data_IF_830944105658
#
_entry.id   IF_830944105658
#
_cell.length_a   1.000
_cell.length_b   1.000
_cell.length_c   1.000
_cell.angle_alpha   90.00
_cell.angle_beta   90.00
_cell.angle_gamma   90.00
#
_symmetry.space_group_name_H-M   'P 1'
#
loop_
_entity.id
_entity.type
_entity.pdbx_description
1 polymer ?
#
# COMPACT_ATOMS: atom_id res chain seq x y z
N UNK A 1 9.74 27.70 -21.73
CA UNK A 1 9.79 27.72 -20.33
C UNK A 1 8.26 28.77 -19.70
N UNK A 2 7.14 27.87 -19.88
CA UNK A 2 5.98 28.41 -19.48
C UNK A 2 5.39 27.94 -18.21
N UNK A 3 6.12 29.04 -17.15
CA UNK A 3 5.42 29.43 -15.88
C UNK A 3 3.91 28.92 -15.97
N UNK A 4 4.01 27.78 -15.10
CA UNK A 4 2.59 27.50 -14.77
C UNK A 4 1.87 28.58 -13.60
N UNK A 5 1.09 29.07 -14.02
CA UNK A 5 0.07 30.44 -13.17
C UNK A 5 -0.60 29.16 -12.35
N UNK A 6 -0.10 29.23 -11.08
CA UNK A 6 -1.21 28.85 -10.24
C UNK A 6 -2.76 29.73 -10.75
N UNK A 7 -3.26 29.47 -10.65
CA UNK A 7 -4.46 30.51 -10.64
C UNK A 7 -5.13 30.33 -8.64
N UNK A 8 -4.99 30.71 -7.98
CA UNK A 8 -5.21 31.30 -6.69
C UNK A 8 -6.35 31.58 -7.07
N UNK A 9 -7.65 31.13 -7.22
CA UNK A 9 -9.14 31.43 -6.97
C UNK A 9 -9.34 31.26 -5.49
N UNK A 10 -9.78 31.86 -4.88
CA UNK A 10 -9.74 32.06 -3.28
C UNK A 10 -11.27 30.57 -3.61
N UNK A 11 -10.75 29.27 -2.65
CA UNK A 11 -11.69 28.53 -2.10
C UNK A 11 -12.87 30.00 -1.24
N UNK A 12 -13.66 30.24 -1.66
CA UNK A 12 -14.77 31.35 -1.05
C UNK A 12 -15.22 29.82 -0.19
N UNK A 13 -15.25 30.50 1.45
CA UNK A 13 -16.19 29.58 2.17
C UNK A 13 -17.54 28.77 1.84
N UNK A 14 -18.17 29.12 0.51
CA UNK A 14 -18.92 28.87 0.36
C UNK A 14 -18.42 27.37 -0.71
N UNK A 15 -17.91 27.71 -1.13
CA UNK A 15 -17.33 26.48 -1.67
C UNK A 15 -16.90 25.13 -0.81
N UNK A 16 -16.81 25.38 0.47
CA UNK A 16 -17.01 24.80 1.74
C UNK A 16 -17.57 24.33 2.05
N UNK A 17 -18.94 24.65 2.11
CA UNK A 17 -20.27 24.28 2.29
C UNK A 17 -20.72 22.81 1.59
N UNK A 18 -20.32 21.84 2.89
CA UNK A 18 -20.48 20.38 2.56
C UNK A 18 -21.71 19.61 2.11
N UNK A 19 -21.98 19.87 1.08
CA UNK A 19 -22.78 19.29 0.52
C UNK A 19 -23.25 17.66 1.04
N UNK A 20 -23.96 17.72 2.48
CA UNK A 20 -24.13 16.48 3.26
C UNK A 20 -24.09 14.91 2.20
N UNK A 21 -25.19 15.35 0.90
CA UNK A 21 -25.45 14.08 0.29
C UNK A 21 -24.13 13.32 -0.42
N UNK A 22 -23.54 14.49 -0.88
CA UNK A 22 -21.71 14.07 -1.39
C UNK A 22 -21.19 13.11 -0.42
N UNK A 23 -20.93 14.14 0.89
CA UNK A 23 -20.41 13.46 1.81
C UNK A 23 -20.78 11.92 2.18
N UNK A 24 -22.12 11.40 2.12
CA UNK A 24 -23.10 10.23 2.66
C UNK A 24 -22.45 9.70 1.43
N UNK A 25 -22.22 9.74 0.23
CA UNK A 25 -22.05 8.90 -1.01
C UNK A 25 -20.42 8.73 -0.43
N UNK A 26 -19.74 9.83 -0.34
CA UNK A 26 -18.19 9.45 -0.34
C UNK A 26 -17.86 8.32 0.94
N UNK A 27 -18.65 8.39 1.93
CA UNK A 27 -18.68 7.57 3.14
C UNK A 27 -18.85 5.96 2.77
N UNK A 28 -20.28 6.24 1.70
CA UNK A 28 -19.75 4.55 1.38
C UNK A 28 -19.16 3.76 0.56
N UNK A 29 -18.86 4.99 -0.81
CA UNK A 29 -17.52 4.41 -1.68
C UNK A 29 -16.47 4.44 -1.02
N UNK A 30 -16.09 4.87 0.33
CA UNK A 30 -15.01 4.54 1.22
C UNK A 30 -15.04 3.80 1.57
N UNK A 31 -15.99 2.97 2.12
CA UNK A 31 -16.98 1.79 2.97
C UNK A 31 -16.32 0.54 1.85
N UNK A 32 -16.81 0.63 0.99
CA UNK A 32 -16.74 -0.50 -0.21
C UNK A 32 -15.28 -0.57 -0.50
N UNK A 33 -14.22 0.80 -0.67
CA UNK A 33 -13.10 0.78 -0.95
C UNK A 33 -12.26 -0.19 0.20
N UNK A 34 -12.33 0.78 1.58
CA UNK A 34 -12.31 -0.30 2.97
C UNK A 34 -12.19 -1.64 2.76
N UNK A 35 -13.52 -2.42 2.13
CA UNK A 35 -13.42 -3.72 1.76
C UNK A 35 -12.72 -4.44 0.84
N UNK A 36 -12.67 -3.94 -0.37
CA UNK A 36 -11.61 -4.23 -1.47
C UNK A 36 -10.33 -4.31 -0.74
N UNK A 37 -9.81 -3.26 -0.84
CA UNK A 37 -8.45 -2.66 -0.74
C UNK A 37 -7.82 -3.30 0.64
N UNK A 38 -8.86 -3.61 2.06
CA UNK A 38 -8.53 -4.27 3.49
C UNK A 38 -8.76 -5.80 3.10
N UNK A 39 -9.35 -6.43 1.88
CA UNK A 39 -8.81 -7.87 1.49
C UNK A 39 -8.04 -8.08 0.72
N UNK A 40 -7.87 -7.01 -0.39
CA UNK A 40 -6.36 -7.13 -1.41
C UNK A 40 -5.23 -7.46 -0.60
N UNK A 41 -5.24 -6.29 0.46
CA UNK A 41 -3.96 -6.17 1.31
C UNK A 41 -3.65 -7.59 2.47
N UNK A 42 -4.71 -7.45 2.71
CA UNK A 42 -4.59 -8.83 3.77
C UNK A 42 -3.93 -10.41 3.09
N UNK A 43 -5.07 -10.63 1.93
CA UNK A 43 -4.52 -11.62 1.13
C UNK A 43 -2.88 -11.59 0.64
N UNK A 44 -2.38 -10.16 0.17
CA UNK A 44 -0.72 -9.76 -0.06
C UNK A 44 0.01 -10.36 0.81
N UNK A 45 -0.73 -9.40 2.08
CA UNK A 45 0.43 -9.93 3.40
C UNK A 45 0.37 -11.17 4.03
N UNK A 46 -0.76 -12.37 3.74
CA UNK A 46 -0.83 -13.53 3.76
C UNK A 46 0.32 -14.78 3.07
N UNK A 47 -0.25 -13.75 1.41
CA UNK A 47 0.76 -14.63 0.60
C UNK A 47 2.23 -14.43 0.33
N UNK A 48 2.64 -12.94 1.03
CA UNK A 48 4.45 -12.83 1.76
C UNK A 48 3.98 -13.79 2.88
N UNK A 49 3.65 -13.69 3.63
CA UNK A 49 4.22 -14.91 4.67
C UNK A 49 4.36 -15.99 4.32
N UNK A 50 3.70 -16.53 3.89
CA UNK A 50 3.69 -17.98 3.37
C UNK A 50 4.51 -18.46 2.45
N UNK A 51 4.81 -17.34 1.32
CA UNK A 51 6.10 -17.42 0.60
C UNK A 51 7.16 -17.57 1.50
N UNK A 52 7.25 -16.54 2.45
CA UNK A 52 8.68 -16.71 3.87
C UNK A 52 8.93 -18.04 3.93
N UNK A 53 7.47 -18.45 4.93
CA UNK A 53 7.56 -19.84 5.96
C UNK A 53 7.87 -21.20 4.70
N UNK A 54 7.45 -20.91 3.35
CA UNK A 54 7.74 -22.15 2.43
C UNK A 54 9.45 -22.20 2.00
N UNK A 55 9.95 -20.70 1.82
CA UNK A 55 11.17 -20.94 1.33
C UNK A 55 12.20 -20.98 2.56
N UNK A 56 11.70 -20.41 3.94
CA UNK A 56 12.29 -21.14 4.87
C UNK A 56 12.45 -22.66 5.17
N UNK A 57 11.42 -23.64 5.13
CA UNK A 57 11.23 -24.89 4.97
C UNK A 57 12.05 -25.45 3.84
N UNK A 58 12.08 -24.99 2.45
CA UNK A 58 13.16 -25.50 1.66
C UNK A 58 14.42 -25.44 1.90
N UNK A 59 14.79 -24.25 2.29
CA UNK A 59 16.29 -24.26 2.82
C UNK A 59 17.11 -24.76 4.09
N UNK A 60 15.78 -25.36 4.94
CA UNK A 60 16.49 -26.50 5.62
C UNK A 60 17.69 -27.34 5.71
N UNK A 61 17.72 -27.69 4.30
CA UNK A 61 18.91 -28.84 3.92
C UNK A 61 19.82 -28.31 2.38
N UNK A 62 20.29 -27.32 2.55
CA UNK A 62 20.80 -26.83 1.22
C UNK A 62 22.32 -27.93 1.04
N UNK A 63 21.86 -28.61 0.04
CA UNK A 63 23.01 -29.14 -0.91
C UNK A 63 23.83 -28.51 -2.21
N UNK A 64 24.42 -28.73 -3.03
CA UNK A 64 25.15 -27.88 -3.91
C UNK A 64 24.33 -28.20 -5.17
N UNK A 65 23.40 -28.85 -5.25
CA UNK A 65 22.28 -29.59 -6.13
C UNK A 65 21.04 -28.24 -6.29
N UNK A 66 20.87 -28.26 -5.11
CA UNK A 66 19.67 -27.63 -4.37
C UNK A 66 20.24 -26.04 -4.53
N UNK A 67 20.90 -25.35 -4.06
CA UNK A 67 21.78 -24.17 -4.60
C UNK A 67 21.67 -23.93 -5.81
N UNK A 68 22.35 -24.84 -7.14
CA UNK A 68 22.06 -24.82 -8.05
C UNK A 68 20.33 -24.61 -9.05
N UNK A 69 19.63 -25.14 -8.42
CA UNK A 69 17.95 -25.50 -8.70
C UNK A 69 17.21 -24.20 -8.27
N UNK A 70 17.83 -23.83 -7.11
CA UNK A 70 17.62 -22.59 -6.93
C UNK A 70 17.84 -20.97 -7.63
N UNK A 71 19.04 -20.82 -7.76
CA UNK A 71 19.99 -20.31 -9.00
C UNK A 71 18.91 -20.25 -9.93
N UNK A 72 18.00 -21.41 -10.94
CA UNK A 72 17.55 -21.55 -11.68
C UNK A 72 16.36 -20.64 -11.87
N UNK A 73 15.68 -21.11 -10.60
CA UNK A 73 14.36 -20.72 -10.31
C UNK A 73 14.03 -19.17 -10.26
N UNK A 74 15.28 -18.54 -9.71
CA UNK A 74 15.38 -17.15 -9.35
C UNK A 74 15.70 -16.36 -10.81
N UNK A 75 16.49 -16.89 -11.78
CA UNK A 75 16.42 -16.61 -13.35
C UNK A 75 14.81 -16.85 -13.89
N UNK A 76 14.24 -17.94 -13.40
CA UNK A 76 12.77 -18.14 -14.08
C UNK A 76 11.98 -17.05 -13.21
N UNK A 77 12.10 -16.26 -11.84
CA UNK A 77 11.24 -15.37 -11.27
C UNK A 77 11.18 -14.01 -11.58
N UNK A 78 12.57 -13.75 -12.51
CA UNK A 78 12.85 -12.53 -12.69
C UNK A 78 12.38 -12.24 -13.93
N UNK A 79 12.36 -13.41 -14.91
CA UNK A 79 11.80 -13.33 -16.17
C UNK A 79 10.00 -13.21 -16.19
N UNK A 80 9.63 -14.07 -15.35
CA UNK A 80 8.48 -13.78 -15.40
C UNK A 80 8.05 -12.27 -14.61
N UNK A 81 8.80 -11.51 -13.33
CA UNK A 81 8.52 -10.47 -13.08
C UNK A 81 8.76 -8.75 -14.04
N UNK A 82 10.07 -9.22 -15.04
CA UNK A 82 9.78 -8.69 -16.57
C UNK A 82 8.72 -8.31 -17.29
N UNK A 83 8.49 -9.39 -17.54
CA UNK A 83 7.13 -9.90 -18.39
C UNK A 83 5.53 -9.14 -17.61
N UNK A 84 5.79 -9.23 -16.45
CA UNK A 84 4.81 -8.50 -15.32
C UNK A 84 5.02 -6.71 -15.55
N UNK A 85 6.42 -6.62 -15.25
CA UNK A 85 6.54 -5.13 -15.36
C UNK A 85 6.18 -4.95 -16.82
N UNK A 86 6.92 -5.49 -18.33
CA UNK A 86 6.39 -4.76 -19.49
C UNK A 86 5.00 -4.58 -19.64
N UNK A 87 4.16 -5.28 -19.04
CA UNK A 87 2.94 -5.75 -19.04
C UNK A 87 1.80 -4.22 -18.33
N UNK A 88 2.93 -4.14 -17.55
CA UNK A 88 1.90 -2.88 -16.52
C UNK A 88 2.99 -2.37 -15.64
N UNK A 89 3.63 -1.60 -16.54
CA UNK A 89 4.89 -0.65 -16.36
C UNK A 89 4.80 0.43 -14.81
N UNK A 90 3.61 0.38 -14.98
CA UNK A 90 3.95 1.46 -13.43
C UNK A 90 3.40 0.45 -12.42
N UNK A 91 3.51 -0.83 -12.62
CA UNK A 91 3.74 -1.36 -10.98
C UNK A 91 4.98 -2.04 -10.63
N UNK A 92 6.41 -1.25 -11.35
CA UNK A 92 7.39 -1.32 -10.75
C UNK A 92 7.82 -0.21 -9.93
N UNK A 93 9.21 -0.50 -9.31
CA UNK A 93 9.38 0.30 -8.01
C UNK A 93 8.65 0.21 -6.49
N UNK A 94 8.61 1.02 -5.88
CA UNK A 94 7.73 1.19 -4.39
C UNK A 94 6.22 1.03 -4.57
N UNK A 95 5.92 1.84 -5.79
CA UNK A 95 4.46 2.04 -5.37
C UNK A 95 4.24 3.47 -5.25
N UNK A 96 4.55 4.08 -4.27
CA UNK A 96 4.12 5.33 -3.17
C UNK A 96 4.32 6.48 -4.36
N UNK A 97 5.53 6.47 -5.44
CA UNK A 97 5.88 7.45 -6.24
C UNK A 97 4.52 6.94 -7.31
N UNK A 98 4.24 6.11 -8.02
CA UNK A 98 3.43 6.05 -8.87
C UNK A 98 1.67 6.38 -8.15
N UNK A 99 1.35 6.27 -6.86
CA UNK A 99 0.38 6.59 -6.33
C UNK A 99 0.28 8.13 -6.25
N UNK A 100 1.58 9.22 -5.88
CA UNK A 100 1.75 10.46 -5.34
C UNK A 100 1.49 11.17 -7.08
N UNK A 101 2.11 10.21 -8.26
CA UNK A 101 2.57 10.47 -9.60
C UNK A 101 0.56 10.73 -10.40
N UNK A 102 0.17 9.78 -9.92
CA UNK A 102 -1.47 9.22 -10.59
C UNK A 102 -2.50 10.93 -9.77
N UNK A 103 -2.01 11.23 -8.54
CA UNK A 103 -2.49 12.72 -7.64
C UNK A 103 -2.47 13.76 -8.69
N UNK A 104 -1.04 13.95 -8.64
CA UNK A 104 -0.58 15.05 -9.43
C UNK A 104 -1.16 14.72 -11.07
N UNK A 105 -1.99 13.77 -11.60
CA UNK A 105 -2.19 13.74 -13.07
C UNK A 105 -1.06 13.36 -14.13
N UNK A 106 0.25 13.09 -13.19
CA UNK A 106 1.31 12.84 -14.21
C UNK A 106 1.55 11.51 -14.86
N UNK A 107 0.31 10.49 -14.13
CA UNK A 107 0.33 9.09 -14.63
C UNK A 107 -0.92 8.85 -14.79
N UNK A 108 -1.42 8.14 -15.22
CA UNK A 108 -2.52 7.06 -15.13
C UNK A 108 -2.58 5.61 -14.95
N UNK A 109 -2.32 5.21 -14.29
CA UNK A 109 -2.38 3.59 -13.69
C UNK A 109 -3.61 2.93 -14.47
N UNK A 110 -3.36 1.82 -15.09
CA UNK A 110 -4.32 0.81 -14.88
C UNK A 110 -4.17 0.07 -14.06
N UNK A 111 -5.34 -0.22 -13.11
CA UNK A 111 -5.90 -0.34 -11.88
C UNK A 111 -5.95 -2.05 -11.96
N UNK A 112 -6.36 -2.66 -12.41
CA UNK A 112 -6.36 -4.26 -12.76
C UNK A 112 -5.37 -4.66 -13.14
N UNK A 113 -4.27 -4.04 -14.20
CA UNK A 113 -3.04 -4.53 -14.39
C UNK A 113 -2.16 -4.18 -13.23
N UNK A 114 -2.28 -3.19 -12.87
CA UNK A 114 -1.23 -2.73 -11.81
C UNK A 114 -1.48 -3.19 -10.60
N UNK A 115 -2.42 -3.58 -10.38
CA UNK A 115 -3.01 -4.48 -8.85
C UNK A 115 -2.58 -6.20 -8.86
N UNK A 116 -2.84 -6.98 -10.23
CA UNK A 116 -2.19 -7.91 -10.71
C UNK A 116 -1.09 -8.45 -10.32
N UNK A 117 -0.26 -7.53 -11.70
CA UNK A 117 1.58 -7.63 -11.31
C UNK A 117 2.39 -7.27 -9.98
N UNK A 118 1.67 -6.16 -9.28
CA UNK A 118 1.64 -5.70 -7.97
C UNK A 118 1.80 -7.18 -6.95
N UNK A 119 0.64 -7.53 -6.96
CA UNK A 119 0.50 -8.68 -5.99
C UNK A 119 1.43 -9.65 -6.75
N UNK A 120 1.36 -10.24 -7.42
CA UNK A 120 2.13 -11.48 -8.49
C UNK A 120 3.83 -11.22 -8.53
N UNK A 121 4.00 -10.20 -8.30
CA UNK A 121 5.79 -9.91 -8.74
C UNK A 121 5.93 -9.89 -7.36
N UNK A 122 5.18 -9.00 -6.50
CA UNK A 122 5.65 -9.15 -4.62
C UNK A 122 5.63 -10.11 -4.35
N UNK A 123 4.68 -11.10 -4.34
CA UNK A 123 5.21 -12.58 -3.76
C UNK A 123 6.32 -13.25 -4.76
N UNK A 124 6.14 -13.25 -5.41
CA UNK A 124 7.43 -14.11 -6.30
C UNK A 124 8.81 -13.36 -6.01
N UNK A 125 8.95 -12.34 -5.72
CA UNK A 125 10.28 -11.09 -5.29
C UNK A 125 10.11 -12.08 -3.72
N UNK A 126 9.45 -11.91 -2.53
CA UNK A 126 9.24 -12.48 -1.34
C UNK A 126 9.87 -13.65 -1.59
N UNK A 127 9.31 -14.57 -2.36
CA UNK A 127 9.57 -15.73 -2.37
C UNK A 127 11.34 -16.25 -2.54
N UNK A 128 11.39 -15.66 -3.29
CA UNK A 128 13.06 -15.44 -4.02
C UNK A 128 13.81 -15.13 -2.57
N UNK A 129 13.29 -14.48 -2.25
CA UNK A 129 14.04 -14.11 -0.47
C UNK A 129 14.71 -12.45 -0.70
N UNK A 130 14.75 -11.79 -2.16
CA UNK A 130 14.79 -10.61 -1.65
C UNK A 130 14.27 -9.94 -0.74
N UNK A 131 14.74 -8.88 -0.08
CA UNK A 131 14.30 -7.69 1.23
C UNK A 131 13.57 -6.99 0.31
N UNK A 132 12.20 -6.99 -0.17
CA UNK A 132 11.41 -6.06 -0.67
C UNK A 132 10.49 -6.04 0.22
N UNK A 133 10.48 -4.32 0.90
CA UNK A 133 9.28 -3.79 1.32
C UNK A 133 8.19 -4.29 1.05
N UNK A 134 6.98 -4.57 2.17
CA UNK A 134 5.77 -5.01 1.67
C UNK A 134 5.06 -3.85 1.81
N UNK A 135 5.10 -2.40 2.36
CA UNK A 135 4.51 -1.10 2.32
C UNK A 135 4.17 -0.68 1.34
N UNK A 136 5.21 -0.51 0.21
CA UNK A 136 4.81 0.31 -1.07
C UNK A 136 4.33 -0.67 -2.28
N UNK A 137 4.45 -1.87 -2.09
CA UNK A 137 3.68 -2.73 -1.92
C UNK A 137 1.80 -2.65 -2.22
N UNK A 138 1.48 -2.70 -0.54
CA UNK A 138 0.22 -2.68 -0.50
C UNK A 138 -0.19 -1.19 -0.64
N UNK A 139 0.36 -0.33 -0.43
CA UNK A 139 -0.18 1.30 -0.46
C UNK A 139 -0.39 0.95 -2.38
N UNK A 140 0.34 0.30 -3.10
CA UNK A 140 -0.31 0.56 -4.19
C UNK A 140 -1.30 -0.56 -4.78
N UNK A 141 -1.49 -1.42 -4.17
CA UNK A 141 -2.90 -2.66 -4.30
C UNK A 141 -4.01 -1.68 -3.76
N UNK A 142 -3.52 -1.33 -2.31
CA UNK A 142 -5.02 -0.48 -2.33
C UNK A 142 -5.47 0.43 -2.89
N UNK A 143 -4.67 1.82 -3.19
CA UNK A 143 -4.68 2.39 -4.58
C UNK A 143 -5.34 1.93 -5.41
N UNK A 144 -4.90 0.84 -6.66
CA UNK A 144 -5.44 0.40 -7.46
C UNK A 144 -7.01 -0.18 -7.20
N UNK A 145 -6.99 -0.47 -5.88
CA UNK A 145 -8.17 -0.98 -5.49
C UNK A 145 -9.32 0.59 -5.22
N UNK A 146 -8.90 1.10 -4.71
CA UNK A 146 -9.65 2.61 -4.85
C UNK A 146 -10.06 2.86 -6.42
N UNK A 147 -8.97 2.71 -6.38
CA UNK A 147 -9.41 3.13 -8.84
C UNK A 147 -10.56 2.34 -9.09
N UNK A 148 -10.36 1.15 -9.14
CA UNK A 148 -11.07 -0.19 -9.36
C UNK A 148 -12.82 0.29 -8.85
N UNK A 149 -12.86 0.71 -7.83
CA UNK A 149 -14.28 1.15 -7.18
C UNK A 149 -14.52 2.13 -7.58
N UNK A 150 -13.42 3.23 -7.74
CA UNK A 150 -14.48 4.72 -8.82
C UNK A 150 -14.73 4.33 -10.23
N UNK A 151 -14.61 3.38 -10.54
CA UNK A 151 -14.52 2.71 -12.55
C UNK A 151 -16.16 2.62 -11.83
N UNK A 152 -16.22 1.50 -10.99
CA UNK A 152 -17.38 0.56 -11.21
C UNK A 152 -18.34 1.58 -10.65
N UNK A 153 -18.27 2.95 -9.70
CA UNK A 153 -19.22 3.43 -9.68
C UNK A 153 -19.32 4.84 -10.74
N UNK A 154 -18.67 4.86 -11.53
CA UNK A 154 -18.86 5.61 -12.59
C UNK A 154 -18.30 7.22 -12.02
N UNK A 155 -17.32 7.22 -11.29
CA UNK A 155 -17.01 8.68 -10.16
C UNK A 155 -16.21 9.52 -11.32
N UNK A 156 -16.01 10.80 -10.73
CA UNK A 156 -15.63 11.95 -11.54
C UNK A 156 -14.26 11.77 -11.03
N UNK A 157 -13.38 12.51 -11.85
CA UNK A 157 -12.39 12.46 -11.83
C UNK A 157 -11.18 12.97 -10.13
N UNK A 158 -12.32 13.57 -9.69
CA UNK A 158 -11.78 14.05 -8.28
C UNK A 158 -12.24 13.05 -7.36
N UNK A 159 -13.40 12.43 -7.35
CA UNK A 159 -13.85 11.51 -6.47
C UNK A 159 -12.68 9.76 -6.70
N UNK A 160 -12.26 9.75 -8.29
CA UNK A 160 -11.18 8.83 -8.24
C UNK A 160 -10.05 9.08 -7.55
N UNK A 161 -9.45 10.41 -7.35
CA UNK A 161 -8.44 10.53 -6.72
C UNK A 161 -8.58 10.14 -5.13
N UNK A 162 -9.55 10.99 -4.48
CA UNK A 162 -10.03 10.27 -3.26
C UNK A 162 -10.26 9.34 -3.21
N UNK A 163 -11.05 8.64 -4.00
CA UNK A 163 -11.23 6.68 -3.38
C UNK A 163 -9.59 6.05 -4.19
N UNK A 164 -8.71 6.86 -4.86
CA UNK A 164 -7.63 6.09 -5.07
C UNK A 164 -6.71 5.58 -3.63
N UNK A 165 -6.74 7.55 -3.05
CA UNK A 165 -5.93 7.96 -1.91
C UNK A 165 -6.53 6.52 -0.68
N UNK A 166 -7.83 6.84 -0.34
CA UNK A 166 -8.75 6.20 0.43
C UNK A 166 -8.01 4.56 0.35
N UNK A 167 -7.98 4.23 -0.56
CA UNK A 167 -7.29 2.58 -0.75
C UNK A 167 -6.42 2.90 -0.74
N UNK A 168 -5.23 3.69 -0.97
CA UNK A 168 -4.03 3.63 -0.18
C UNK A 168 -3.51 3.45 0.98
N UNK A 169 -4.20 4.27 1.79
CA UNK A 169 -4.39 4.57 3.26
C UNK A 169 -4.98 2.67 3.62
N UNK A 170 -5.94 2.09 3.41
CA UNK A 170 -6.99 1.76 3.48
C UNK A 170 -5.62 -0.03 3.05
N UNK A 171 -4.89 0.00 2.15
CA UNK A 171 -3.82 -1.04 1.99
C UNK A 171 -2.82 -1.09 2.74
N UNK A 172 -1.86 0.35 3.25
CA UNK A 172 -1.01 0.19 4.32
C UNK A 172 -1.41 0.15 5.54
N UNK A 173 -2.74 0.85 6.04
CA UNK A 173 -3.79 -0.13 6.95
C UNK A 173 -3.32 -1.61 7.31
N UNK A 174 -3.70 -2.57 5.93
CA UNK A 174 -3.62 -3.92 6.04
C UNK A 174 -2.05 -4.50 6.46
N UNK A 175 -1.45 -3.66 5.71
CA UNK A 175 -0.02 -4.29 6.10
C UNK A 175 0.57 -3.95 7.34
N UNK A 176 0.35 -3.28 8.26
CA UNK A 176 0.67 -3.08 9.31
C UNK A 176 -0.56 -2.72 10.38
N UNK A 177 -1.50 -3.06 10.28
CA UNK A 177 -2.68 -2.75 11.13
C UNK A 177 -2.97 -2.14 11.96
N UNK A 178 -2.65 -0.78 11.01
CA UNK A 178 -2.28 0.66 11.92
C UNK A 178 -3.52 1.85 11.24
N UNK A 179 -4.27 2.17 11.64
CA UNK A 179 -5.51 2.36 10.42
C UNK A 179 -5.51 3.99 10.73
N UNK A 180 -4.97 4.22 11.74
CA UNK A 180 -4.87 5.88 12.21
C UNK A 180 -3.06 6.14 11.50
N UNK A 181 -2.56 5.27 11.33
CA UNK A 181 -0.99 5.58 10.62
C UNK A 181 -1.42 5.67 8.69
N UNK A 182 -2.22 4.61 8.76
CA UNK A 182 -2.78 4.56 7.00
C UNK A 182 -3.38 5.92 6.12
N UNK A 183 -4.09 6.39 7.33
CA UNK A 183 -5.04 7.75 7.16
C UNK A 183 -3.98 8.84 6.77
N UNK A 184 -3.15 8.92 8.05
CA UNK A 184 -2.02 10.51 7.97
C UNK A 184 -1.07 10.00 7.21
N UNK A 185 -0.78 8.80 6.61
CA UNK A 185 0.00 8.82 5.55
C UNK A 185 -0.27 9.48 4.21
N UNK A 186 -1.83 9.59 3.95
CA UNK A 186 -2.80 9.96 3.11
C UNK A 186 -2.86 11.50 2.77
N UNK A 187 -3.03 11.70 4.19
CA UNK A 187 -2.86 13.28 3.88
C UNK A 187 -1.31 14.06 4.19
N UNK A 188 -0.63 13.60 4.50
CA UNK A 188 0.85 14.33 5.16
C UNK A 188 1.82 14.09 3.45
N UNK A 189 1.67 12.52 3.01
CA UNK A 189 2.21 11.90 1.76
C UNK A 189 1.68 12.16 0.58
N UNK A 190 0.98 11.61 0.33
CA UNK A 190 -0.13 11.33 -0.64
C UNK A 190 -0.82 12.65 -1.42
N UNK A 191 -1.48 13.13 -0.67
CA UNK A 191 -2.66 14.28 -0.85
C UNK A 191 -1.85 15.54 -0.11
N UNK A 192 -0.95 15.78 0.85
CA UNK A 192 -0.33 17.06 1.45
C UNK A 192 -1.17 17.93 1.66
N UNK A 193 -2.66 17.53 2.23
CA UNK A 193 -3.61 18.38 2.41
C UNK A 193 -5.03 17.96 3.05
N UNK A 194 -5.43 18.74 4.32
CA UNK A 194 -6.58 18.17 4.97
C UNK A 194 -7.56 18.49 4.42
N UNK A 195 -8.64 17.88 4.28
CA UNK A 195 -10.25 18.77 3.59
C UNK A 195 -11.35 17.56 4.48
N UNK A 196 -12.44 17.23 4.77
CA UNK A 196 -13.39 16.59 4.95
C UNK A 196 -13.91 16.02 3.63
N UNK A 197 -13.98 15.62 2.77
CA UNK A 197 -14.17 14.78 1.38
C UNK A 197 -13.44 14.21 1.64
N UNK A 198 -12.05 14.19 1.94
CA UNK A 198 -10.46 13.54 1.66
C UNK A 198 -10.96 12.45 3.10
N UNK A 199 -10.55 13.36 4.32
CA UNK A 199 -10.89 12.87 5.28
C UNK A 199 -11.80 11.74 6.03
N UNK A 200 -12.78 11.57 5.67
CA UNK A 200 -13.69 11.17 6.59
C UNK A 200 -13.85 9.68 5.43
N UNK A 201 -13.98 9.83 4.07
CA UNK A 201 -13.80 8.15 3.35
C UNK A 201 -12.54 7.30 3.60
N UNK A 202 -11.44 8.42 3.62
CA UNK A 202 -10.36 7.82 3.81
C UNK A 202 -10.10 7.02 5.51
N UNK A 203 -10.60 7.55 6.40
CA UNK A 203 -10.36 7.28 7.55
C UNK A 203 -11.63 5.60 7.58
N UNK A 204 -12.61 5.86 7.02
CA UNK A 204 -13.71 4.62 7.47
C UNK A 204 -13.32 3.93 6.41
N UNK A 205 -12.63 3.96 5.13
CA UNK A 205 -11.85 2.79 4.51
C UNK A 205 -10.77 2.10 5.15
N UNK A 206 -9.75 2.90 5.84
CA UNK A 206 -8.52 2.20 6.90
C UNK A 206 -9.28 1.91 8.30
N UNK A 207 -10.19 2.32 8.97
CA UNK A 207 -11.07 1.28 10.07
C UNK A 207 -11.28 0.11 9.24
N UNK A 208 -12.72 0.02 8.44
CA UNK A 208 -13.02 -1.42 7.64
C UNK A 208 -11.53 -2.34 7.09
N UNK A 209 -10.68 -1.00 6.70
CA UNK A 209 -9.33 -2.41 6.03
C UNK A 209 -8.42 -3.38 7.85
N UNK A 210 -8.88 -2.39 8.68
CA UNK A 210 -8.23 -2.70 9.89
C UNK A 210 -8.87 -3.69 10.54
N UNK A 211 -10.20 -3.70 10.32
CA UNK A 211 -11.48 -4.59 10.88
C UNK A 211 -11.15 -5.88 10.48
N UNK A 212 -11.30 -6.16 8.64
CA UNK A 212 -10.67 -7.39 8.02
C UNK A 212 -9.45 -8.00 8.18
N UNK A 213 -8.22 -7.20 8.12
CA UNK A 213 -6.82 -7.47 8.55
C UNK A 213 -6.91 -8.19 10.01
N UNK A 214 -7.16 -7.81 11.00
CA UNK A 214 -7.33 -7.97 12.63
C UNK A 214 -8.37 -9.11 12.32
N UNK A 215 -9.31 -9.33 11.76
CA UNK A 215 -10.02 -10.39 11.71
C UNK A 215 -9.96 -11.59 11.06
N UNK A 216 -8.58 -11.72 10.36
CA UNK A 216 -7.52 -12.92 9.74
C UNK A 216 -6.32 -12.89 10.29
N UNK A 217 -5.65 -11.54 11.20
CA UNK A 217 -4.15 -12.33 11.34
C UNK A 217 -4.23 -11.86 12.99
N UNK A 218 -5.20 -11.35 14.02
CA UNK A 218 -5.96 -11.14 14.64
C UNK A 218 -4.85 -10.06 15.75
N UNK A 219 -4.79 -9.59 16.53
CA UNK A 219 -3.74 -8.15 17.21
C UNK A 219 -3.03 -8.30 17.36
N UNK A 220 -1.98 -9.41 16.64
CA UNK A 220 -0.61 -9.82 16.58
C UNK A 220 -0.21 -7.97 16.08
N UNK A 221 1.30 -7.92 16.46
CA UNK A 221 1.59 -6.86 15.92
C UNK A 221 2.07 -7.19 14.82
N UNK A 222 2.59 -6.67 13.29
CA UNK A 222 3.00 -7.04 12.34
C UNK A 222 4.57 -6.78 12.31
N UNK A 223 5.09 -6.35 13.25
CA UNK A 223 6.34 -6.37 13.77
C UNK A 223 6.63 -7.20 15.19
N UNK A 224 6.33 -8.21 14.78
CA UNK A 224 6.78 -9.11 16.41
C UNK A 224 8.03 -9.55 16.66
N UNK A 225 8.95 -8.10 17.18
CA UNK A 225 10.28 -8.62 17.89
C UNK A 225 9.86 -9.36 19.29
N UNK A 226 10.71 -10.26 19.48
CA UNK A 226 10.67 -11.00 20.63
C UNK A 226 12.02 -10.99 21.04
N UNK A 227 12.84 -9.75 22.24
CA UNK A 227 13.95 -10.09 22.42
C UNK A 227 14.16 -10.87 23.58
N UNK A 228 14.63 -11.92 23.31
CA UNK A 228 14.89 -12.92 24.26
C UNK A 228 16.22 -12.72 25.73
N UNK A 229 16.69 -11.50 25.31
CA UNK A 229 17.88 -11.10 26.03
C UNK A 229 17.88 -9.30 26.20
N UNK A 230 17.53 -9.07 27.26
CA UNK A 230 17.76 -7.92 27.56
C UNK A 230 18.90 -7.12 27.34
N UNK A 231 19.08 -6.58 26.53
CA UNK A 231 20.16 -5.28 25.77
C UNK A 231 20.20 -4.65 27.56
N UNK A 232 21.22 -4.55 27.90
CA UNK A 232 21.93 -3.95 29.21
C UNK A 232 21.45 -2.14 28.54
N UNK A 233 20.92 -1.51 29.44
CA UNK A 233 20.45 0.17 29.19
C UNK A 233 21.54 0.58 29.06
N UNK A 234 22.83 0.62 29.75
CA UNK A 234 24.48 0.92 29.34
C UNK A 234 24.51 1.23 28.23
N UNK A 235 24.20 -0.14 27.38
CA UNK A 235 24.42 -0.27 25.94
C UNK A 235 24.03 0.50 24.89
N UNK A 236 22.78 0.71 25.44
CA UNK A 236 21.76 1.52 24.43
C UNK A 236 22.04 2.95 24.75
N UNK A 237 22.11 3.41 25.80
CA UNK A 237 22.83 4.75 26.50
C UNK A 237 24.09 5.76 26.23
N UNK A 238 25.13 4.77 25.67
CA UNK A 238 26.52 5.06 25.42
C UNK A 238 26.45 5.18 24.38
N UNK A 239 25.27 4.30 23.08
CA UNK A 239 25.70 4.38 21.97
C UNK A 239 24.60 5.87 21.30
N UNK A 240 24.01 6.72 22.17
CA UNK A 240 23.03 7.39 21.47
C UNK A 240 24.07 8.67 21.97
N UNK A 241 24.91 8.82 22.89
CA UNK A 241 25.97 9.52 22.97
C UNK A 241 26.98 9.68 21.77
N UNK A 242 27.37 8.53 21.14
CA UNK A 242 28.50 8.52 19.89
C UNK A 242 27.88 9.12 19.28
N UNK A 243 26.49 9.27 18.61
CA UNK A 243 26.31 9.91 17.47
C UNK A 243 25.48 11.30 17.39
N UNK A 244 26.45 11.84 18.50
CA UNK A 244 25.87 13.29 19.28
C UNK A 244 27.29 13.82 18.87
#
# INVERSE_FOLDING_TARGET
MRLWKFNKRSSTLADMSMNRMLLTELIGKGALVGVIAGFCGATYRYLILESEHIRWRLMDDITLEWAIGWLVAMVIFAFIVDRLLAWAPLSGGSGIPQIEGEMLGLFDMKPYRTLASKMIGGVLTGFAGFSVGREGPAVQIGGSAGKIVSYWMNSGLREQRILTSAGAGAGLTAAFSAPVSGAMFVFEEVHKSFYPYLVVPTFVATLISNYITVSIFGLEPALGFSVTSGVPVSYTHLRAHETA
#
